data_IF_902683237879
#
_entry.id   IF_902683237879
#
_cell.length_a   1.000
_cell.length_b   1.000
_cell.length_c   1.000
_cell.angle_alpha   90.00
_cell.angle_beta   90.00
_cell.angle_gamma   90.00
#
_symmetry.space_group_name_H-M   'P 1'
#
loop_
_entity.id
_entity.type
_entity.pdbx_description
1 polymer ?
#
# COMPACT_ATOMS: atom_id res chain seq x y z
N UNK A 1 35.61 14.00 3.38
CA UNK A 1 34.07 14.53 4.28
C UNK A 1 33.32 13.52 3.18
N UNK A 2 33.43 12.01 4.13
CA UNK A 2 32.06 11.12 3.19
C UNK A 2 30.46 11.46 3.15
N UNK A 3 30.27 11.35 2.21
CA UNK A 3 28.68 11.92 1.88
C UNK A 3 27.61 10.53 2.71
N UNK A 4 26.98 11.06 3.88
CA UNK A 4 26.20 10.32 4.30
C UNK A 4 25.45 9.98 3.41
N UNK A 5 25.23 8.39 2.91
CA UNK A 5 24.08 7.69 2.44
C UNK A 5 22.79 7.71 2.80
N UNK A 6 22.09 8.95 2.59
CA UNK A 6 20.64 8.72 2.84
C UNK A 6 19.68 7.61 3.38
N UNK A 7 20.03 7.32 4.98
CA UNK A 7 18.74 6.11 5.38
C UNK A 7 17.31 6.27 4.76
N UNK A 8 17.14 4.67 4.29
CA UNK A 8 16.37 4.87 3.31
C UNK A 8 15.21 5.04 4.03
N UNK A 9 14.56 5.78 4.30
CA UNK A 9 13.24 6.29 5.20
C UNK A 9 12.48 4.86 5.54
N UNK A 10 12.04 4.43 6.26
CA UNK A 10 11.19 3.07 6.47
C UNK A 10 9.81 3.83 6.58
N UNK A 11 8.98 3.47 5.52
CA UNK A 11 7.65 4.01 5.04
C UNK A 11 6.92 3.35 6.32
N UNK A 12 6.72 4.40 7.04
CA UNK A 12 5.49 4.08 8.05
C UNK A 12 3.89 3.72 7.58
N UNK A 13 2.85 2.96 7.60
CA UNK A 13 2.43 2.72 7.74
C UNK A 13 0.84 4.03 6.73
N UNK A 14 1.33 4.91 7.79
CA UNK A 14 0.76 6.21 7.11
C UNK A 14 1.19 7.00 5.94
N UNK A 15 2.63 6.44 5.87
CA UNK A 15 3.00 6.91 4.82
C UNK A 15 2.43 6.43 3.49
N UNK A 16 2.37 5.33 3.70
CA UNK A 16 2.02 4.59 2.78
C UNK A 16 0.17 4.60 2.54
N UNK A 17 -0.48 5.33 3.41
CA UNK A 17 -2.01 5.42 3.23
C UNK A 17 -1.60 6.54 1.97
N UNK A 18 -0.85 7.46 2.81
CA UNK A 18 -1.11 9.39 1.66
C UNK A 18 -0.53 8.57 0.20
N UNK A 19 0.71 7.88 0.33
CA UNK A 19 0.80 7.44 -0.86
C UNK A 19 0.24 6.51 -1.95
N UNK A 20 -0.96 5.78 -1.29
CA UNK A 20 -1.60 5.19 -2.15
C UNK A 20 -2.93 6.41 -2.18
N UNK A 21 -3.26 7.17 -1.43
CA UNK A 21 -4.22 8.26 -2.08
C UNK A 21 -3.96 9.26 -2.75
N UNK A 22 -2.57 9.21 -3.44
CA UNK A 22 -1.90 10.48 -4.09
C UNK A 22 -1.86 9.66 -5.53
N UNK A 23 -1.39 8.16 -5.45
CA UNK A 23 -1.60 7.32 -6.61
C UNK A 23 -3.03 6.98 -7.17
N UNK A 24 -3.79 6.57 -6.54
CA UNK A 24 -5.31 6.32 -6.35
C UNK A 24 -6.24 7.71 -7.50
N UNK A 25 -6.06 8.62 -6.67
CA UNK A 25 -6.44 10.39 -7.63
C UNK A 25 -6.05 10.31 -8.70
N UNK A 26 -5.49 9.89 -9.24
CA UNK A 26 -4.99 10.27 -11.01
C UNK A 26 -5.94 10.23 -11.84
N UNK A 27 -7.33 9.36 -11.87
CA UNK A 27 -8.47 9.30 -12.76
C UNK A 27 -9.41 9.89 -12.29
N UNK A 28 -9.82 11.02 -11.22
CA UNK A 28 -10.73 11.56 -11.46
C UNK A 28 -12.07 10.84 -10.71
N UNK A 29 -11.56 9.90 -9.76
CA UNK A 29 -12.36 8.41 -9.30
C UNK A 29 -13.14 9.05 -7.86
N UNK A 30 -12.85 10.63 -7.62
CA UNK A 30 -13.30 11.64 -6.30
C UNK A 30 -13.03 10.34 -4.86
N UNK A 31 -12.07 9.53 -4.92
CA UNK A 31 -11.63 9.22 -3.65
C UNK A 31 -11.00 9.87 -2.64
N UNK A 32 -11.23 10.69 -1.70
CA UNK A 32 -10.88 11.19 -0.90
C UNK A 32 -9.79 10.49 -0.09
N UNK A 33 -8.70 11.07 0.67
CA UNK A 33 -7.62 10.64 1.42
C UNK A 33 -8.14 9.43 2.84
N UNK A 34 -9.37 10.27 3.16
CA UNK A 34 -10.06 9.57 4.24
C UNK A 34 -10.51 8.10 3.93
N UNK A 35 -11.08 8.32 2.79
CA UNK A 35 -11.66 6.83 1.91
C UNK A 35 -10.63 5.94 1.68
N UNK A 36 -9.90 6.92 1.29
CA UNK A 36 -8.46 5.93 1.25
C UNK A 36 -7.93 5.05 1.91
N UNK A 37 -8.29 5.58 3.23
CA UNK A 37 -7.41 4.95 4.59
C UNK A 37 -8.05 4.00 5.10
N UNK A 38 -9.73 4.25 5.00
CA UNK A 38 -10.57 3.39 5.51
C UNK A 38 -10.66 2.13 4.62
N UNK A 39 -10.72 2.10 3.20
CA UNK A 39 -10.03 1.14 2.66
C UNK A 39 -9.17 0.05 2.85
N UNK A 40 -8.13 0.77 2.93
CA UNK A 40 -6.79 0.36 3.65
C UNK A 40 -6.72 -0.42 4.41
N UNK A 41 -7.46 0.00 5.80
CA UNK A 41 -7.58 -0.64 6.94
C UNK A 41 -8.67 -1.49 6.84
N UNK A 42 -9.82 -1.77 6.22
CA UNK A 42 -10.42 -2.70 5.81
C UNK A 42 -10.09 -3.88 5.17
N UNK A 43 -9.27 -3.48 4.42
CA UNK A 43 -8.11 -4.33 3.64
C UNK A 43 -7.06 -5.36 4.48
N UNK A 44 -6.46 -4.58 5.46
CA UNK A 44 -5.78 -5.18 6.85
C UNK A 44 -6.98 -6.15 7.84
N UNK A 45 -7.83 -5.81 8.15
CA UNK A 45 -8.81 -6.33 8.85
C UNK A 45 -9.70 -7.30 8.26
N UNK A 46 -9.74 -7.77 6.69
CA UNK A 46 -9.59 -8.67 6.19
C UNK A 46 -9.00 -9.92 5.98
N UNK A 47 -7.34 -8.79 5.99
CA UNK A 47 -6.15 -10.34 6.21
C UNK A 47 -5.99 -10.71 7.74
N UNK A 48 -6.74 -10.13 8.72
CA UNK A 48 -6.32 -10.36 9.77
C UNK A 48 -6.92 -11.88 10.49
N UNK A 49 -8.39 -11.34 9.55
CA UNK A 49 -8.77 -13.02 9.94
C UNK A 49 -8.63 -14.64 8.88
N UNK A 50 -7.63 -13.91 8.49
CA UNK A 50 -6.48 -15.09 7.60
C UNK A 50 -5.77 -15.86 8.32
N UNK A 51 -5.41 -17.27 8.11
CA UNK A 51 -3.82 -17.87 8.86
C UNK A 51 -3.07 -16.61 8.26
N UNK A 52 -1.77 -16.22 8.78
CA UNK A 52 -0.39 -15.71 8.35
C UNK A 52 -0.07 -16.11 7.10
N UNK A 53 0.03 -17.12 7.07
CA UNK A 53 0.73 -18.21 5.69
C UNK A 53 -0.58 -17.55 4.42
N UNK A 54 -2.40 -17.68 4.90
CA UNK A 54 -3.07 -17.59 3.58
C UNK A 54 -2.77 -15.48 3.04
N UNK A 55 -2.76 -14.85 4.44
CA UNK A 55 -2.52 -13.18 4.16
C UNK A 55 -1.56 -13.00 3.75
N UNK A 56 -0.05 -13.64 3.77
CA UNK A 56 0.87 -13.61 2.94
C UNK A 56 0.94 -14.11 1.25
N UNK A 57 0.05 -14.89 1.02
CA UNK A 57 -0.72 -15.19 -0.38
C UNK A 57 -1.58 -14.53 -1.15
N UNK A 58 -1.72 -13.72 -0.35
CA UNK A 58 -2.78 -12.79 -0.85
C UNK A 58 -2.14 -11.87 -1.20
N UNK A 59 -1.15 -11.17 -0.29
CA UNK A 59 -0.14 -10.35 -1.11
C UNK A 59 0.46 -10.41 -2.12
N UNK A 60 1.31 -11.68 -1.72
CA UNK A 60 1.76 -11.78 -2.92
C UNK A 60 1.33 -11.71 -4.18
N UNK A 61 0.23 -12.33 -4.14
CA UNK A 61 -1.07 -12.39 -5.56
C UNK A 61 -1.11 -10.79 -6.15
N UNK A 62 -1.51 -10.18 -5.09
CA UNK A 62 -1.53 -8.56 -4.99
C UNK A 62 -0.54 -8.23 -5.95
N UNK A 63 0.66 -8.37 -5.19
CA UNK A 63 1.70 -7.63 -6.14
C UNK A 63 2.30 -8.45 -7.47
N UNK A 64 1.53 -9.56 -7.62
CA UNK A 64 2.09 -9.99 -9.01
C UNK A 64 1.17 -9.37 -10.03
N UNK A 65 -0.01 -9.32 -9.51
CA UNK A 65 -1.25 -8.45 -10.44
C UNK A 65 -0.43 -6.87 -10.77
N UNK A 66 0.22 -6.34 -9.81
CA UNK A 66 0.24 -5.26 -9.69
C UNK A 66 1.81 -4.46 -10.99
N UNK A 67 2.41 -5.80 -11.05
CA UNK A 67 3.84 -5.82 -11.97
C UNK A 67 3.21 -6.03 -12.91
N UNK A 68 2.05 -6.66 -13.73
CA UNK A 68 1.25 -6.70 -15.01
C UNK A 68 0.91 -5.43 -15.56
N UNK A 69 0.08 -4.53 -14.52
CA UNK A 69 -0.35 -3.21 -14.76
C UNK A 69 0.40 -1.88 -15.00
N UNK A 70 2.12 -2.66 -14.48
CA UNK A 70 3.29 -1.42 -14.83
C UNK A 70 3.95 -1.83 -16.07
N UNK A 71 3.69 -2.88 -16.79
CA UNK A 71 4.16 -3.02 -17.83
C UNK A 71 3.32 -2.25 -19.48
#
# INVERSE_FOLDING_TARGET
MAKKKAAKKSLTLNEMYNNVARKADTDGVSINAAETKRVLATFFDLLEDLSAADAADIVAKGLKQAKGRSR
#
